data_IF_118356365729
#
_entry.id   IF_118356365729
#
_cell.length_a   1.000
_cell.length_b   1.000
_cell.length_c   1.000
_cell.angle_alpha   90.00
_cell.angle_beta   90.00
_cell.angle_gamma   90.00
#
_symmetry.space_group_name_H-M   'P 1'
#
loop_
_entity.id
_entity.type
_entity.pdbx_description
1 polymer ?
#
# COMPACT_ATOMS: atom_id res chain seq x y z
N UNK A 1 -17.21 -16.45 -8.30
CA UNK A 1 -16.80 -15.35 -7.58
C UNK A 1 -16.82 -15.72 -6.01
N UNK A 2 -15.50 -15.50 -6.07
CA UNK A 2 -15.12 -15.91 -4.05
C UNK A 2 -15.53 -14.05 -3.67
N UNK A 3 -16.25 -14.12 -2.44
CA UNK A 3 -15.99 -13.30 -1.32
C UNK A 3 -14.63 -12.75 -0.84
N UNK A 4 -14.08 -12.45 -1.12
CA UNK A 4 -13.18 -11.55 -0.46
C UNK A 4 -13.68 -11.00 1.02
N UNK A 5 -14.02 -12.00 1.82
CA UNK A 5 -14.43 -11.77 3.10
C UNK A 5 -13.47 -10.41 3.89
N UNK A 6 -13.93 -9.38 3.80
CA UNK A 6 -13.51 -8.20 5.03
C UNK A 6 -13.02 -8.67 5.77
N UNK A 7 -11.02 -8.80 5.98
CA UNK A 7 -10.58 -9.51 7.40
C UNK A 7 -11.09 -8.51 8.60
N UNK A 8 -11.71 -9.04 9.42
CA UNK A 8 -11.53 -8.43 10.70
C UNK A 8 -10.63 -7.71 11.02
N UNK A 9 -10.67 -6.37 10.72
CA UNK A 9 -10.13 -5.22 11.12
C UNK A 9 -9.68 -5.71 12.46
N UNK A 10 -8.34 -6.31 13.17
CA UNK A 10 -8.32 -7.05 14.21
C UNK A 10 -7.01 -5.47 14.25
N UNK A 11 -7.44 -4.50 14.54
CA UNK A 11 -6.70 -3.15 15.14
C UNK A 11 -5.76 -3.86 16.00
N UNK A 12 -4.63 -3.82 15.56
CA UNK A 12 -3.61 -4.75 15.86
C UNK A 12 -2.87 -3.46 16.89
N UNK A 13 -2.42 -3.36 17.92
CA UNK A 13 -2.26 -1.98 18.96
C UNK A 13 -1.07 -0.99 18.25
N UNK A 14 -0.93 -1.09 16.94
CA UNK A 14 0.36 -0.24 16.11
C UNK A 14 -0.11 1.20 15.95
N UNK A 15 -0.79 1.43 16.52
CA UNK A 15 -1.24 3.25 15.63
C UNK A 15 -0.10 3.94 15.51
N UNK A 16 -0.03 3.33 14.00
CA UNK A 16 1.03 3.92 12.96
C UNK A 16 -0.20 4.51 11.89
N UNK A 17 0.70 5.69 11.47
CA UNK A 17 -0.14 6.42 10.34
C UNK A 17 1.22 6.84 9.23
N UNK A 18 0.58 6.58 7.98
CA UNK A 18 1.51 7.14 6.88
C UNK A 18 1.26 8.57 6.44
N UNK A 19 2.37 8.73 6.98
CA UNK A 19 3.06 10.72 6.11
C UNK A 19 3.05 10.83 5.03
N UNK A 20 2.08 11.15 4.01
CA UNK A 20 2.45 11.60 2.85
C UNK A 20 3.38 12.64 2.35
N UNK A 21 4.32 12.57 1.17
CA UNK A 21 5.96 13.24 1.13
C UNK A 21 5.14 14.85 1.38
N UNK A 22 4.15 14.77 0.62
CA UNK A 22 3.76 16.82 0.27
C UNK A 22 3.30 17.05 1.62
N UNK A 23 2.94 16.33 2.92
CA UNK A 23 2.91 17.12 4.02
C UNK A 23 4.06 16.89 4.90
N UNK A 24 4.85 15.97 4.48
CA UNK A 24 6.22 16.06 5.32
C UNK A 24 7.08 17.06 4.85
N UNK A 25 7.21 17.75 4.08
CA UNK A 25 7.98 18.94 3.40
C UNK A 25 7.27 19.96 3.76
N UNK A 26 6.28 20.33 4.51
CA UNK A 26 6.45 21.54 5.37
C UNK A 26 5.82 21.13 6.86
N UNK A 27 6.14 21.62 7.65
CA UNK A 27 6.73 21.49 9.14
C UNK A 27 5.19 21.89 10.32
N UNK A 28 4.83 22.78 9.98
CA UNK A 28 2.92 23.22 10.06
C UNK A 28 2.09 22.19 9.61
N UNK A 29 1.89 21.98 8.34
CA UNK A 29 1.37 20.64 8.14
C UNK A 29 1.34 19.19 8.78
N UNK A 30 2.62 18.87 9.00
CA UNK A 30 3.43 18.44 9.69
C UNK A 30 2.53 17.91 11.02
N UNK A 31 2.61 19.01 11.56
CA UNK A 31 2.26 18.95 13.13
C UNK A 31 1.09 18.89 13.05
N UNK A 32 0.16 19.55 12.24
CA UNK A 32 -1.29 19.71 12.15
C UNK A 32 -1.78 18.20 12.12
N UNK A 33 -1.24 17.45 11.20
CA UNK A 33 -1.37 16.13 10.40
C UNK A 33 -1.51 15.08 11.69
N UNK A 34 -0.18 15.20 11.90
CA UNK A 34 0.35 14.20 13.58
C UNK A 34 -0.70 14.75 14.48
N UNK A 35 -1.14 15.70 15.00
CA UNK A 35 -2.02 16.18 16.11
C UNK A 35 -3.38 15.25 15.74
N UNK A 36 -4.03 15.35 14.38
CA UNK A 36 -5.29 14.76 14.12
C UNK A 36 -5.20 13.26 14.27
N UNK A 37 -3.85 12.92 14.59
CA UNK A 37 -3.97 11.30 14.65
C UNK A 37 -3.71 10.75 16.23
N UNK A 38 -3.25 11.42 16.73
CA UNK A 38 -2.65 11.77 18.38
C UNK A 38 -4.38 11.88 19.06
N UNK A 39 -5.24 13.17 18.74
CA UNK A 39 -6.48 13.21 19.02
C UNK A 39 -7.23 12.24 19.03
N UNK A 40 -6.88 11.76 17.57
CA UNK A 40 -8.13 10.60 17.25
C UNK A 40 -7.91 9.21 18.25
N UNK A 41 -6.77 8.59 18.25
CA UNK A 41 -6.32 8.28 18.75
C UNK A 41 -6.62 7.99 20.55
N UNK A 42 -6.92 9.41 21.20
CA UNK A 42 -7.25 9.56 22.78
C UNK A 42 -8.49 9.79 22.54
N UNK A 43 -9.12 9.97 22.08
CA UNK A 43 -10.77 9.79 21.02
C UNK A 43 -11.07 8.16 21.41
N UNK A 44 -9.98 7.00 20.90
CA UNK A 44 -10.69 5.86 20.52
C UNK A 44 -10.16 5.42 21.85
N UNK A 45 -9.06 5.43 22.62
CA UNK A 45 -8.83 4.87 24.13
C UNK A 45 -10.15 5.27 25.43
N UNK A 46 -10.50 6.78 24.89
CA UNK A 46 -11.64 7.06 25.69
C UNK A 46 -13.20 6.59 25.59
N UNK A 47 -13.12 6.48 24.35
CA UNK A 47 -14.13 5.48 23.76
C UNK A 47 -14.57 4.06 24.33
N UNK A 48 -13.07 3.69 24.20
CA UNK A 48 -13.29 1.97 24.48
C UNK A 48 -12.92 2.22 26.08
N UNK A 49 -12.56 2.31 26.41
CA UNK A 49 -13.01 2.64 28.43
C UNK A 49 -14.44 2.83 28.68
N UNK A 50 -15.28 3.21 27.78
CA UNK A 50 -16.49 4.14 28.08
C UNK A 50 -17.56 2.38 27.64
N UNK A 51 -16.65 1.06 27.08
CA UNK A 51 -17.30 0.08 26.69
C UNK A 51 -17.74 0.38 25.65
N UNK A 52 -17.40 1.01 24.59
CA UNK A 52 -17.52 1.28 23.07
C UNK A 52 -17.15 0.13 22.37
N UNK A 53 -17.97 -0.75 21.62
CA UNK A 53 -17.71 -1.90 20.85
C UNK A 53 -16.18 -2.01 19.37
N UNK A 54 -15.50 -2.31 19.58
CA UNK A 54 -14.39 -2.47 18.96
C UNK A 54 -15.02 -2.01 16.99
N UNK A 55 -15.98 -2.74 16.67
CA UNK A 55 -17.03 -2.31 15.83
C UNK A 55 -16.98 -1.46 15.76
N UNK A 56 -17.10 -0.53 16.58
CA UNK A 56 -18.10 1.22 16.22
C UNK A 56 -17.36 1.95 16.46
N UNK A 57 -15.79 1.67 17.15
CA UNK A 57 -14.64 2.47 16.92
C UNK A 57 -13.88 2.47 15.54
N UNK A 58 -13.92 1.61 15.09
CA UNK A 58 -13.65 1.31 13.25
C UNK A 58 -14.32 2.69 12.70
N UNK A 59 -15.46 3.02 13.17
CA UNK A 59 -15.71 4.37 12.65
C UNK A 59 -14.48 5.38 12.76
N UNK A 60 -14.34 5.81 13.97
CA UNK A 60 -13.08 7.08 14.25
C UNK A 60 -11.76 6.73 13.58
N UNK A 61 -11.83 5.44 12.90
CA UNK A 61 -10.34 4.98 12.19
C UNK A 61 -10.25 6.29 11.32
N UNK A 62 -8.94 7.38 11.04
CA UNK A 62 -8.11 8.02 9.71
C UNK A 62 -7.71 6.96 8.57
N UNK A 63 -7.96 7.48 7.31
CA UNK A 63 -7.83 6.75 6.46
C UNK A 63 -6.11 6.50 6.23
N UNK A 64 -5.57 7.15 7.00
CA UNK A 64 -3.97 7.11 7.09
C UNK A 64 -3.36 5.69 8.18
N UNK A 65 -4.32 5.93 9.23
CA UNK A 65 -3.77 4.12 9.81
C UNK A 65 -3.57 3.12 8.85
N UNK A 66 -2.78 2.75 9.75
CA UNK A 66 -2.14 1.43 9.02
C UNK A 66 -2.53 -0.15 9.27
N UNK A 67 -2.51 -0.80 8.53
CA UNK A 67 -2.86 -2.10 8.84
C UNK A 67 -1.91 -3.16 8.65
N UNK A 68 -1.96 -4.35 9.73
CA UNK A 68 -1.53 -5.23 8.96
C UNK A 68 -1.78 -6.32 8.34
N UNK A 69 -1.82 -6.77 7.01
CA UNK A 69 -2.27 -7.74 6.27
C UNK A 69 -1.30 -9.13 6.12
N UNK A 70 -1.67 -10.44 6.55
CA UNK A 70 -1.59 -11.39 5.86
C UNK A 70 -2.33 -11.61 4.94
N UNK A 71 -1.43 -12.25 3.80
CA UNK A 71 -2.71 -12.28 2.51
C UNK A 71 -1.53 -13.92 1.68
N UNK A 72 -2.32 -14.75 0.92
CA UNK A 72 -1.53 -16.00 0.32
C UNK A 72 -2.62 -15.49 -1.10
N UNK A 73 -1.44 -15.40 -2.38
CA UNK A 73 -1.87 -15.40 -3.70
C UNK A 73 -1.12 -16.45 -4.48
N UNK A 74 -1.72 -16.89 -4.86
CA UNK A 74 -1.28 -17.30 -6.16
C UNK A 74 -0.19 -16.93 -7.37
N UNK A 75 0.51 -17.01 -8.18
CA UNK A 75 1.37 -16.78 -9.38
C UNK A 75 0.70 -15.65 -10.38
N UNK A 76 -0.31 -16.44 -10.93
CA UNK A 76 -1.19 -15.66 -11.46
C UNK A 76 -1.87 -14.54 -11.13
N UNK A 77 -2.62 -14.29 -9.71
CA UNK A 77 -2.66 -13.36 -8.96
C UNK A 77 -1.74 -12.34 -8.61
N UNK A 78 -0.22 -12.81 -8.73
CA UNK A 78 0.51 -12.01 -7.95
C UNK A 78 1.19 -11.73 -8.90
N UNK A 79 0.95 -11.93 -10.41
CA UNK A 79 1.42 -11.22 -12.10
C UNK A 79 0.96 -10.22 -11.56
N UNK A 80 -0.84 -10.28 -11.43
CA UNK A 80 -1.16 -9.40 -12.30
C UNK A 80 -1.51 -8.03 -10.91
N UNK A 81 -1.21 -8.51 -10.12
CA UNK A 81 -0.97 -7.55 -9.10
C UNK A 81 0.45 -6.61 -9.59
N UNK A 82 1.08 -7.22 -9.53
CA UNK A 82 2.62 -6.54 -9.79
C UNK A 82 2.25 -5.68 -11.60
N UNK A 83 1.70 -6.39 -12.27
CA UNK A 83 1.65 -5.35 -13.25
C UNK A 83 0.75 -4.17 -13.40
N UNK A 84 -0.17 -4.43 -12.09
CA UNK A 84 -1.00 -3.06 -11.47
C UNK A 84 -0.51 -2.41 -10.73
N UNK A 85 0.25 -2.90 -9.64
CA UNK A 85 1.10 -2.00 -8.45
C UNK A 85 2.27 -0.83 -8.74
N UNK A 86 3.09 -2.26 -9.36
CA UNK A 86 4.30 -1.74 -9.82
C UNK A 86 4.22 -0.78 -10.90
N UNK A 87 3.50 0.13 -11.30
CA UNK A 87 2.75 1.00 -12.20
C UNK A 87 3.16 2.26 -11.71
N UNK A 88 3.90 2.77 -12.75
CA UNK A 88 3.99 4.57 -12.22
C UNK A 88 2.46 5.32 -12.14
N UNK A 89 1.46 4.69 -12.69
CA UNK A 89 0.21 5.27 -12.78
C UNK A 89 -0.39 4.69 -11.61
N UNK A 90 0.43 3.86 -10.52
CA UNK A 90 -0.70 3.21 -9.15
C UNK A 90 -0.32 4.68 -8.15
N UNK A 91 -0.83 4.47 -7.44
CA UNK A 91 -0.97 5.19 -6.09
C UNK A 91 0.63 5.45 -5.63
N UNK A 92 1.34 5.90 -4.76
CA UNK A 92 2.51 6.16 -4.86
C UNK A 92 2.89 4.96 -3.19
N UNK A 93 2.21 4.71 -2.50
CA UNK A 93 2.43 3.95 -1.45
C UNK A 93 2.48 2.69 -2.11
N UNK A 94 1.06 2.14 -2.57
CA UNK A 94 0.77 0.44 -3.11
C UNK A 94 1.87 0.36 -4.02
N UNK A 95 2.51 1.00 -4.69
CA UNK A 95 3.67 1.35 -5.66
C UNK A 95 5.12 0.76 -5.02
N UNK A 96 5.28 1.60 -3.48
CA UNK A 96 6.56 1.36 -3.21
C UNK A 96 6.89 -0.13 -2.43
N UNK A 97 5.14 -0.33 -2.26
CA UNK A 97 4.81 -1.62 -1.26
C UNK A 97 5.32 -2.98 -2.68
N UNK A 98 4.37 -2.72 -3.50
CA UNK A 98 4.78 -3.83 -4.73
C UNK A 98 6.24 -3.76 -5.53
N UNK A 99 6.78 -2.57 -5.34
CA UNK A 99 8.89 -2.74 -5.62
C UNK A 99 9.21 -3.50 -4.25
N UNK A 100 9.20 -3.10 -3.19
CA UNK A 100 9.95 -3.91 -2.25
C UNK A 100 9.42 -5.42 -2.11
N UNK A 101 8.23 -5.68 -2.19
CA UNK A 101 7.38 -6.92 -2.64
C UNK A 101 8.35 -7.50 -3.28
N UNK A 102 8.58 -7.44 -4.91
CA UNK A 102 9.04 -7.30 -5.83
C UNK A 102 10.65 -7.93 -5.82
N UNK A 103 11.39 -6.81 -5.17
CA UNK A 103 13.19 -6.88 -4.75
C UNK A 103 13.26 -8.24 -3.81
N UNK A 104 11.82 -8.92 -2.43
CA UNK A 104 12.35 -9.72 -1.70
C UNK A 104 11.39 -10.73 -2.44
N UNK A 105 10.78 -11.44 -3.74
CA UNK A 105 10.26 -12.03 -4.50
C UNK A 105 11.58 -12.69 -5.40
N UNK A 106 12.35 -11.64 -6.23
CA UNK A 106 13.67 -11.53 -6.67
C UNK A 106 14.96 -12.50 -5.63
N UNK A 107 15.02 -11.63 -4.52
CA UNK A 107 15.92 -12.56 -3.85
C UNK A 107 15.66 -14.06 -3.04
N UNK A 108 14.74 -14.27 -3.13
CA UNK A 108 14.10 -15.58 -2.92
C UNK A 108 14.11 -16.52 -3.62
N UNK A 109 13.95 -16.25 -5.42
CA UNK A 109 13.76 -16.81 -6.45
C UNK A 109 13.81 -15.96 -7.80
N UNK A 110 14.91 -15.86 -8.25
CA UNK A 110 15.13 -14.85 -9.20
C UNK A 110 14.55 -15.69 -10.95
N UNK A 111 14.91 -16.77 -11.08
CA UNK A 111 14.23 -17.12 -12.04
C UNK A 111 13.07 -17.30 -12.33
N UNK A 112 12.07 -17.42 -11.05
CA UNK A 112 10.42 -17.06 -11.47
C UNK A 112 10.17 -15.72 -11.77
N UNK A 113 10.25 -14.36 -10.56
CA UNK A 113 10.18 -13.60 -10.26
C UNK A 113 10.83 -12.47 -11.57
N UNK A 114 12.03 -12.87 -11.85
CA UNK A 114 12.40 -11.60 -13.45
C UNK A 114 11.19 -11.69 -14.15
N UNK A 115 10.32 -12.24 -14.07
CA UNK A 115 8.95 -12.53 -15.45
C UNK A 115 8.19 -11.07 -14.65
N UNK A 116 8.22 -10.50 -13.42
CA UNK A 116 7.32 -10.01 -12.66
C UNK A 116 7.82 -8.04 -12.59
N UNK A 117 6.47 -7.65 -12.75
CA UNK A 117 6.82 -6.28 -12.84
C UNK A 117 5.71 -4.81 -13.26
N UNK A 118 5.75 -4.61 -13.86
CA UNK A 118 4.86 -3.60 -14.26
C UNK A 118 4.48 -4.16 -16.15
N UNK A 119 2.87 -3.23 -15.93
CA UNK A 119 2.74 -4.20 -17.80
C UNK A 119 3.76 -3.83 -18.83
N UNK A 120 4.14 -2.24 -18.57
CA UNK A 120 5.06 -2.12 -19.90
C UNK A 120 6.82 -2.79 -19.36
N UNK A 121 6.87 -3.72 -18.70
CA UNK A 121 8.46 -4.55 -17.63
C UNK A 121 7.70 -6.23 -18.68
N UNK A 122 6.64 -6.71 -18.40
CA UNK A 122 5.94 -7.60 -18.49
C UNK A 122 5.38 -8.06 -19.90
N UNK A 123 4.84 -6.77 -20.72
CA UNK A 123 4.24 -6.86 -22.36
C UNK A 123 4.17 -5.18 -22.59
N UNK A 124 3.29 -4.75 -23.28
CA UNK A 124 3.07 -3.89 -24.15
C UNK A 124 2.63 -2.69 -22.91
N UNK A 125 2.36 -1.49 -22.53
CA UNK A 125 1.43 -0.87 -21.94
C UNK A 125 0.00 -0.84 -22.31
N UNK A 126 -1.02 -1.31 -21.69
CA UNK A 126 -2.09 -1.61 -21.58
C UNK A 126 -2.94 0.04 -21.69
N UNK A 127 -1.94 1.21 -21.62
CA UNK A 127 -3.01 2.50 -20.81
C UNK A 127 -3.36 3.24 -22.31
N UNK A 128 -2.69 3.06 -23.37
CA UNK A 128 -2.69 4.11 -24.58
C UNK A 128 -2.67 5.25 -24.60
N UNK A 129 -3.13 6.41 -24.51
CA UNK A 129 -3.06 7.99 -24.25
C UNK A 129 -2.91 8.15 -23.15
N UNK A 130 -3.07 7.22 -21.79
CA UNK A 130 -3.37 7.58 -20.71
C UNK A 130 -1.84 6.97 -19.62
N UNK A 131 -0.88 6.60 -20.67
CA UNK A 131 0.04 6.29 -20.43
C UNK A 131 1.14 7.35 -19.83
N UNK A 132 2.28 6.89 -19.48
CA UNK A 132 2.86 8.02 -18.38
C UNK A 132 4.16 8.36 -18.88
N UNK A 133 4.49 7.92 -20.32
CA UNK A 133 5.15 8.36 -21.09
C UNK A 133 6.82 7.55 -21.13
N UNK A 134 6.70 7.12 -19.52
CA UNK A 134 8.15 6.43 -19.02
C UNK A 134 8.06 5.12 -18.59
N UNK A 135 7.92 4.55 -20.23
CA UNK A 135 8.28 2.74 -20.08
C UNK A 135 9.73 2.79 -20.06
N UNK A 136 10.76 3.31 -20.87
CA UNK A 136 11.61 2.97 -21.07
C UNK A 136 12.67 3.19 -19.34
N UNK A 137 12.67 3.84 -18.85
CA UNK A 137 12.82 4.64 -17.44
C UNK A 137 12.45 3.37 -16.33
N UNK A 138 11.47 3.01 -16.52
CA UNK A 138 10.50 2.17 -15.69
C UNK A 138 11.25 0.45 -16.16
N UNK A 139 11.49 0.64 -16.71
CA UNK A 139 11.83 -0.95 -17.63
C UNK A 139 13.30 -0.92 -17.29
N UNK A 140 13.91 -0.10 -17.41
CA UNK A 140 15.61 -0.27 -16.71
C UNK A 140 15.88 0.05 -15.17
N UNK A 141 14.48 0.63 -14.42
CA UNK A 141 14.59 0.61 -13.35
C UNK A 141 14.17 -0.46 -12.71
N UNK A 142 13.44 -1.66 -13.32
CA UNK A 142 12.82 -2.73 -12.60
C UNK A 142 14.20 -3.74 -12.94
N UNK A 143 15.13 -4.00 -14.32
CA UNK A 143 16.02 -4.81 -14.27
C UNK A 143 16.69 -4.52 -13.14
N UNK A 144 17.09 -3.79 -12.83
CA UNK A 144 18.17 -3.18 -11.85
C UNK A 144 17.75 -3.62 -10.19
N UNK A 145 16.04 -3.52 -10.08
CA UNK A 145 16.10 -4.31 -8.67
C UNK A 145 17.02 -5.67 -8.48
#
# INVERSE_FOLDING_TARGET
>A
MQSIGIPSLTLTNRRRHILPETISQNAELKERYCNAFTKTTELYEELKKNGISEELLAYIQLSGNTVDIVTTINGRELLLFMKLRSCNRAQWEIRDFAIDMLKKLRAADSTVFNFYGPSCYVSKCPEGPLTCGKAAEVIETIKNL
#
